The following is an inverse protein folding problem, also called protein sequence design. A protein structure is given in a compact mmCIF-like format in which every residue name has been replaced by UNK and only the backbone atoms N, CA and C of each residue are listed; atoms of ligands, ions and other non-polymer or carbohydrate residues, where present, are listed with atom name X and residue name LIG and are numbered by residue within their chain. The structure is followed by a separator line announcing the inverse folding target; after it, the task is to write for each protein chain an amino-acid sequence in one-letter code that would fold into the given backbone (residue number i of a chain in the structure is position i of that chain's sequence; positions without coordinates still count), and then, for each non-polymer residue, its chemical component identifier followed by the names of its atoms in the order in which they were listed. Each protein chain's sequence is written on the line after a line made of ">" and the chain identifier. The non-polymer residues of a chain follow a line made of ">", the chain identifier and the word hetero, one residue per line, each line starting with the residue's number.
data_IF_904386556796
#
_entry.id   IF_904386556796
#
_cell.length_a   1.000
_cell.length_b   1.000
_cell.length_c   1.000
_cell.angle_alpha   90.00
_cell.angle_beta   90.00
_cell.angle_gamma   90.00
#
_symmetry.space_group_name_H-M   'P 1'
#
loop_
_entity.id
_entity.type
_entity.pdbx_description
1 polymer ?
#
# COMPACT_ATOMS: atom_id res chain seq x y z
N UNK A 1 -4.89 9.04 -26.67
CA UNK A 1 -5.87 7.79 -26.45
C UNK A 1 -7.13 8.10 -25.21
N UNK A 2 -8.14 7.41 -26.22
CA UNK A 2 -9.22 7.98 -25.94
C UNK A 2 -10.10 6.78 -24.67
N UNK A 3 -10.28 7.18 -23.57
CA UNK A 3 -11.34 6.59 -22.15
C UNK A 3 -12.37 6.46 -23.05
N UNK A 4 -12.49 5.22 -23.22
CA UNK A 4 -13.65 4.16 -23.86
C UNK A 4 -14.22 3.99 -22.16
N UNK A 5 -15.96 5.08 -22.57
CA UNK A 5 -16.82 5.25 -21.76
C UNK A 5 -17.57 4.14 -21.37
N UNK A 6 -17.13 3.32 -20.06
CA UNK A 6 -17.71 2.37 -19.73
C UNK A 6 -19.42 1.89 -19.93
N UNK A 7 -19.69 3.03 -19.95
CA UNK A 7 -21.41 2.85 -20.15
C UNK A 7 -21.85 2.82 -21.58
N UNK A 8 -20.60 2.94 -22.72
CA UNK A 8 -21.50 2.37 -24.21
C UNK A 8 -21.08 0.91 -24.08
N UNK A 9 -20.60 0.07 -23.24
CA UNK A 9 -19.82 -0.79 -23.48
C UNK A 9 -21.19 -1.78 -22.67
N UNK A 10 -21.92 -1.46 -21.97
CA UNK A 10 -23.22 -1.77 -21.21
C UNK A 10 -24.35 -1.91 -22.27
N UNK A 11 -24.75 -1.24 -22.65
CA UNK A 11 -25.75 -0.53 -24.19
C UNK A 11 -25.34 -1.51 -25.42
N UNK A 12 -24.28 -2.33 -25.68
CA UNK A 12 -24.46 -3.14 -26.90
C UNK A 12 -24.42 -4.73 -26.46
N UNK A 13 -23.92 -4.75 -25.29
CA UNK A 13 -24.28 -5.96 -24.65
C UNK A 13 -25.74 -6.41 -24.81
N UNK A 14 -26.74 -5.47 -24.02
CA UNK A 14 -27.52 -5.93 -23.57
C UNK A 14 -28.70 -5.75 -25.11
N UNK A 15 -27.92 -5.29 -26.23
CA UNK A 15 -28.77 -5.36 -27.53
C UNK A 15 -28.81 -7.21 -27.96
N UNK A 16 -27.66 -8.06 -27.73
CA UNK A 16 -27.45 -8.94 -28.52
C UNK A 16 -28.43 -10.21 -27.78
N UNK A 17 -29.06 -9.92 -26.25
CA UNK A 17 -29.35 -10.91 -25.72
C UNK A 17 -30.90 -11.19 -25.96
N UNK A 18 -31.38 -9.76 -26.31
CA UNK A 18 -32.75 -9.78 -26.44
C UNK A 18 -33.82 -10.49 -27.77
N UNK A 19 -32.64 -10.91 -28.79
CA UNK A 19 -32.75 -11.57 -29.96
C UNK A 19 -32.33 -12.95 -29.77
N UNK A 20 -31.49 -13.56 -28.96
CA UNK A 20 -31.71 -14.98 -28.60
C UNK A 20 -32.68 -15.65 -27.73
N UNK A 21 -33.52 -15.19 -27.28
CA UNK A 21 -34.82 -15.80 -26.55
C UNK A 21 -33.98 -16.88 -24.97
N UNK A 22 -32.55 -16.90 -24.58
CA UNK A 22 -32.47 -17.10 -23.39
C UNK A 22 -32.76 -16.50 -21.81
N UNK A 23 -33.00 -16.98 -21.19
CA UNK A 23 -33.38 -16.35 -20.02
C UNK A 23 -32.56 -16.06 -19.08
N UNK A 24 -32.52 -14.62 -18.44
CA UNK A 24 -31.41 -14.01 -17.81
C UNK A 24 -31.52 -14.97 -16.43
N UNK A 25 -31.78 -16.08 -16.28
CA UNK A 25 -31.65 -16.44 -14.82
C UNK A 25 -30.10 -16.98 -14.79
N UNK A 26 -29.28 -16.26 -14.05
CA UNK A 26 -28.04 -16.79 -13.73
C UNK A 26 -26.88 -15.29 -14.26
N UNK A 27 -27.67 -14.40 -14.39
CA UNK A 27 -26.29 -13.19 -13.97
C UNK A 27 -26.55 -12.52 -12.98
N UNK A 28 -25.36 -13.10 -11.77
CA UNK A 28 -25.40 -12.33 -10.53
C UNK A 28 -24.45 -11.28 -10.91
N UNK A 29 -25.44 -9.86 -10.61
CA UNK A 29 -24.27 -8.71 -10.53
C UNK A 29 -23.12 -8.94 -10.12
N UNK A 30 -22.15 -8.68 -10.39
CA UNK A 30 -20.73 -8.49 -10.42
C UNK A 30 -21.00 -7.26 -9.15
N UNK A 31 -21.21 -7.03 -8.29
CA UNK A 31 -21.20 -5.80 -7.32
C UNK A 31 -19.98 -5.44 -7.16
N UNK A 32 -19.43 -4.70 -8.10
CA UNK A 32 -17.82 -4.40 -7.73
C UNK A 32 -17.84 -3.26 -6.50
N UNK A 33 -17.64 -3.81 -5.63
CA UNK A 33 -17.41 -3.48 -4.39
C UNK A 33 -16.31 -1.67 -4.55
N UNK A 34 -16.83 -0.68 -3.98
CA UNK A 34 -15.71 0.24 -4.16
C UNK A 34 -14.84 0.07 -3.34
N UNK A 35 -13.36 0.44 -3.06
CA UNK A 35 -12.92 0.29 -2.05
C UNK A 35 -13.00 0.98 -0.89
N UNK A 36 -12.54 0.31 0.29
CA UNK A 36 -13.06 0.79 1.19
C UNK A 36 -11.80 1.96 1.55
N UNK A 37 -12.71 3.29 1.59
CA UNK A 37 -11.62 4.09 2.12
C UNK A 37 -11.62 4.46 3.77
N UNK A 38 -10.86 4.56 4.53
CA UNK A 38 -9.95 4.61 5.95
C UNK A 38 -10.82 6.03 6.13
N UNK A 39 -11.30 5.98 7.55
CA UNK A 39 -11.44 7.46 7.69
C UNK A 39 -10.49 8.11 8.50
N UNK A 40 -9.66 7.58 8.10
CA UNK A 40 -7.77 8.42 8.23
C UNK A 40 -8.07 9.52 7.40
N UNK A 41 -8.14 9.18 5.87
CA UNK A 41 -8.34 10.13 4.80
C UNK A 41 -9.35 11.25 4.92
N UNK A 42 -10.52 11.02 4.99
CA UNK A 42 -11.22 12.66 5.92
C UNK A 42 -10.96 13.36 6.72
N UNK A 43 -10.18 12.52 8.27
CA UNK A 43 -9.29 13.13 9.35
C UNK A 43 -8.55 14.09 9.00
N UNK A 44 -7.52 13.66 8.01
CA UNK A 44 -6.46 14.37 7.51
C UNK A 44 -6.74 15.23 6.39
N UNK A 45 -8.21 15.02 5.63
CA UNK A 45 -8.34 15.80 4.49
C UNK A 45 -8.05 15.68 3.75
N UNK A 46 -7.07 14.41 3.18
CA UNK A 46 -6.75 14.05 2.24
C UNK A 46 -7.67 13.64 0.95
N UNK A 47 -8.95 13.82 1.08
CA UNK A 47 -9.90 13.87 0.30
C UNK A 47 -9.93 15.26 -0.38
N UNK A 48 -10.05 16.07 0.37
CA UNK A 48 -9.81 17.45 0.03
C UNK A 48 -8.86 17.82 -1.10
N UNK A 49 -7.55 17.32 -0.41
CA UNK A 49 -6.19 17.90 -1.20
C UNK A 49 -6.05 17.11 -2.49
N UNK A 50 -6.33 16.15 -2.43
CA UNK A 50 -6.62 14.75 -4.16
C UNK A 50 -7.80 15.64 -4.85
N UNK A 51 -9.13 16.23 -4.49
CA UNK A 51 -10.04 17.28 -4.85
C UNK A 51 -9.50 18.38 -5.80
N UNK A 52 -8.53 19.27 -4.79
CA UNK A 52 -8.39 20.58 -4.94
C UNK A 52 -7.56 20.45 -5.73
N UNK A 53 -6.65 19.79 -5.24
CA UNK A 53 -4.70 20.05 -5.84
C UNK A 53 -4.64 19.02 -7.09
N UNK A 54 -5.56 17.44 -7.05
CA UNK A 54 -4.97 16.87 -7.69
C UNK A 54 -3.78 16.00 -7.23
N UNK A 55 -3.15 15.96 -6.48
CA UNK A 55 -2.19 15.52 -5.46
C UNK A 55 -2.60 14.09 -4.64
N UNK A 56 -2.36 13.07 -5.68
CA UNK A 56 -2.83 11.93 -5.46
C UNK A 56 -1.66 10.63 -4.92
N UNK A 57 -0.08 11.43 -5.22
CA UNK A 57 1.07 10.41 -4.89
C UNK A 57 0.92 9.87 -6.23
N UNK A 58 1.03 10.79 -7.10
CA UNK A 58 1.73 9.94 -8.51
C UNK A 58 3.28 10.42 -8.50
N UNK A 59 4.25 10.08 -8.73
CA UNK A 59 5.76 10.18 -9.13
C UNK A 59 6.51 10.11 -7.64
N UNK A 60 5.28 9.53 -6.55
CA UNK A 60 6.06 9.49 -4.85
C UNK A 60 6.23 8.15 -4.87
N UNK A 61 7.65 7.03 -4.56
CA UNK A 61 7.56 6.24 -4.34
C UNK A 61 7.84 6.08 -2.74
N UNK A 62 6.77 4.85 -1.49
CA UNK A 62 6.35 5.27 0.21
C UNK A 62 7.15 3.86 0.12
N UNK A 63 7.46 3.90 0.95
CA UNK A 63 8.34 2.33 1.59
C UNK A 63 7.70 2.19 3.21
N UNK A 64 7.25 1.05 3.20
CA UNK A 64 6.67 1.01 4.59
C UNK A 64 7.28 -0.37 5.16
N UNK A 65 8.17 -0.30 6.40
CA UNK A 65 8.23 -1.21 7.00
C UNK A 65 7.93 -1.67 8.00
N UNK A 66 7.46 -3.24 8.38
CA UNK A 66 6.55 -3.37 9.50
C UNK A 66 6.95 -4.77 9.78
N UNK A 67 6.01 -5.97 10.61
CA UNK A 67 5.93 -7.73 10.12
C UNK A 67 5.76 -7.83 9.21
N UNK A 68 4.76 -8.05 8.57
CA UNK A 68 4.67 -8.62 7.16
C UNK A 68 3.59 -7.77 6.27
N UNK A 69 3.52 -8.98 4.95
CA UNK A 69 2.60 -8.75 4.06
C UNK A 69 1.60 -9.48 3.41
N UNK A 70 2.19 -10.55 3.48
CA UNK A 70 0.74 -11.35 2.98
C UNK A 70 1.17 -12.79 3.57
N UNK A 71 1.09 -13.18 4.91
CA UNK A 71 1.62 -14.31 5.60
C UNK A 71 -0.15 -14.62 6.12
N UNK A 72 -0.97 -14.17 5.86
CA UNK A 72 -2.37 -14.14 6.26
C UNK A 72 -3.26 -14.33 4.47
N UNK A 73 -2.23 -14.41 3.35
CA UNK A 73 -2.26 -14.36 2.66
C UNK A 73 -3.69 -13.71 1.94
N UNK A 74 -3.73 -12.44 2.04
CA UNK A 74 -4.72 -11.52 1.92
C UNK A 74 -4.38 -10.33 0.70
N UNK A 75 -3.52 -10.29 0.62
CA UNK A 75 -2.61 -9.10 -0.96
C UNK A 75 -3.77 -9.68 -2.30
N UNK A 76 -3.67 -10.35 -2.41
CA UNK A 76 -4.54 -10.78 -3.99
C UNK A 76 -5.95 -10.51 -3.14
N UNK A 77 -6.56 -10.84 -2.48
CA UNK A 77 -8.11 -10.26 -2.57
C UNK A 77 -7.75 -8.60 -2.37
N UNK A 78 -7.30 -8.41 -1.39
CA UNK A 78 -6.77 -6.47 -1.55
C UNK A 78 -6.73 -5.98 -2.98
N UNK A 79 -5.83 -6.42 -3.40
CA UNK A 79 -5.83 -5.99 -4.70
C UNK A 79 -6.66 -6.41 -5.65
N UNK A 80 -7.67 -7.35 -5.83
CA UNK A 80 -8.77 -7.21 -6.62
C UNK A 80 -9.51 -6.76 -6.31
N UNK A 81 -9.78 -6.34 -4.84
CA UNK A 81 -10.97 -5.12 -4.71
C UNK A 81 -10.65 -3.90 -4.49
N UNK A 82 -9.10 -3.73 -5.17
CA UNK A 82 -9.12 -2.24 -5.14
C UNK A 82 -8.75 -1.57 -3.77
N UNK A 83 -8.00 -1.75 -2.49
CA UNK A 83 -7.62 -2.17 -0.99
C UNK A 83 -6.16 -1.90 -1.42
N UNK A 84 -5.43 -2.38 -2.05
CA UNK A 84 -4.18 -2.11 -2.74
C UNK A 84 -3.88 -1.95 -3.90
N UNK A 85 -3.11 -1.12 -4.60
CA UNK A 85 -2.81 -1.01 -5.73
C UNK A 85 -2.34 -2.50 -6.62
N UNK A 86 -2.25 -2.38 -8.11
CA UNK A 86 -2.27 -3.67 -8.48
C UNK A 86 -0.88 -4.28 -8.56
N UNK A 87 0.49 -3.71 -8.31
CA UNK A 87 1.64 -3.91 -7.74
C UNK A 87 2.21 -2.92 -6.91
N UNK A 88 2.33 -3.84 -5.81
CA UNK A 88 3.47 -3.74 -4.43
C UNK A 88 4.73 -4.90 -4.59
N UNK A 89 5.73 -3.69 -4.55
CA UNK A 89 7.08 -3.87 -4.47
C UNK A 89 7.33 -4.71 -3.33
N UNK A 90 7.56 -5.98 -2.90
CA UNK A 90 7.85 -6.34 -1.72
C UNK A 90 9.27 -6.96 -1.71
N UNK A 91 10.40 -6.45 -1.32
CA UNK A 91 11.63 -6.38 -1.08
C UNK A 91 12.04 -7.40 0.07
N UNK A 92 11.08 -7.86 1.06
CA UNK A 92 11.50 -9.12 1.75
C UNK A 92 9.91 -8.97 2.74
N UNK A 93 9.50 -10.47 2.47
CA UNK A 93 8.92 -10.91 3.66
C UNK A 93 9.16 -11.43 4.71
N UNK A 94 8.01 -11.45 5.46
CA UNK A 94 8.41 -12.41 6.96
C UNK A 94 8.88 -13.62 7.03
N UNK A 95 9.44 -14.41 7.87
CA UNK A 95 8.90 -15.93 7.96
C UNK A 95 7.59 -15.85 9.21
N UNK A 96 6.66 -16.55 8.35
CA UNK A 96 5.16 -16.82 8.58
C UNK A 96 5.36 -17.76 9.38
N UNK A 97 5.83 -18.62 9.47
CA UNK A 97 6.23 -20.02 10.48
C UNK A 97 6.66 -19.10 12.61
N UNK A 98 7.41 -18.40 11.96
CA UNK A 98 8.26 -17.80 12.93
C UNK A 98 8.15 -16.86 13.58
N UNK A 99 8.04 -15.79 13.19
CA UNK A 99 7.62 -14.50 13.73
C UNK A 99 6.07 -13.61 13.63
N UNK A 100 5.80 -13.24 14.74
CA UNK A 100 4.48 -12.71 14.87
C UNK A 100 4.37 -11.89 13.84
N UNK A 101 3.80 -12.33 12.79
CA UNK A 101 3.32 -11.96 11.26
C UNK A 101 1.88 -11.81 11.29
N UNK A 102 1.13 -10.56 11.11
CA UNK A 102 -0.24 -10.50 11.00
C UNK A 102 -0.97 -9.56 10.33
N UNK A 103 0.41 -8.95 8.87
CA UNK A 103 0.03 -8.34 7.92
C UNK A 103 -0.57 -6.93 8.26
N UNK A 104 0.34 -6.67 9.50
CA UNK A 104 0.23 -5.14 9.69
C UNK A 104 0.52 -4.29 8.93
N UNK A 105 1.62 -4.60 8.55
CA UNK A 105 2.36 -3.64 6.74
C UNK A 105 1.54 -3.77 5.67
N UNK A 106 0.66 -4.78 5.33
CA UNK A 106 0.01 -4.67 4.83
C UNK A 106 -1.27 -3.55 4.83
N UNK A 107 -1.86 -3.81 6.06
CA UNK A 107 -2.65 -3.00 6.63
C UNK A 107 -2.11 -1.18 6.57
N UNK A 108 -0.97 -1.03 6.57
CA UNK A 108 -0.52 -0.18 6.78
C UNK A 108 -0.28 0.27 4.71
N UNK A 109 -0.30 -0.42 4.37
CA UNK A 109 -0.08 0.11 2.91
C UNK A 109 -1.82 0.11 2.29
N UNK A 110 -2.95 -0.54 2.68
CA UNK A 110 -3.83 -0.04 2.49
C UNK A 110 -4.47 1.13 2.95
N UNK A 111 -4.16 1.72 3.88
CA UNK A 111 -4.12 2.82 4.47
C UNK A 111 -3.59 4.11 3.64
N UNK A 112 -2.22 3.82 3.53
CA UNK A 112 -1.43 4.53 2.63
C UNK A 112 -1.86 4.50 0.74
N UNK A 113 -2.85 3.95 0.30
CA UNK A 113 -3.40 3.62 -0.59
C UNK A 113 -4.59 4.51 -0.58
N UNK A 114 -5.70 4.78 0.32
CA UNK A 114 -6.62 5.30 0.24
C UNK A 114 -6.13 6.64 -0.10
N UNK A 115 -5.30 6.88 0.95
CA UNK A 115 -4.25 8.77 0.70
C UNK A 115 -3.99 9.08 -0.33
N UNK A 116 -2.92 8.08 -1.08
CA UNK A 116 -2.44 8.36 -1.95
C UNK A 116 -2.76 7.45 -2.96
N UNK A 117 -3.59 7.34 -3.49
CA UNK A 117 -3.46 5.98 -4.74
C UNK A 117 -2.86 5.59 -5.87
N UNK A 118 -2.11 6.65 -6.26
CA UNK A 118 -1.25 6.99 -7.41
C UNK A 118 0.23 6.56 -6.75
N UNK A 119 0.57 6.77 -5.48
CA UNK A 119 2.17 6.55 -5.25
C UNK A 119 2.31 4.81 -5.71
N UNK A 120 3.74 5.02 -5.72
CA UNK A 120 4.57 3.42 -5.61
C UNK A 120 4.60 2.60 -4.63
N UNK A 121 4.06 1.74 -4.00
CA UNK A 121 4.18 1.29 -2.65
C UNK A 121 5.11 0.17 -2.87
N UNK A 122 6.25 0.21 -1.67
CA UNK A 122 7.27 -0.81 -1.40
C UNK A 122 7.34 -1.02 0.22
N UNK A 123 7.27 -2.36 0.50
CA UNK A 123 7.61 -3.30 1.36
C UNK A 123 8.52 -3.99 1.50
N UNK A 124 8.77 -3.72 3.24
CA UNK A 124 9.83 -4.70 3.57
C UNK A 124 9.83 -4.96 5.40
N UNK A 125 9.66 -6.61 5.34
CA UNK A 125 9.69 -6.79 7.18
C UNK A 125 10.96 -6.38 7.92
N UNK A 126 10.28 -6.29 8.96
CA UNK A 126 11.52 -5.09 9.77
C UNK A 126 12.56 -6.07 10.25
N UNK A 127 12.72 -7.28 10.50
CA UNK A 127 13.25 -8.15 11.11
C UNK A 127 13.44 -8.11 12.67
N UNK A 128 14.57 -8.79 13.46
CA UNK A 128 14.52 -8.68 14.56
C UNK A 128 15.13 -8.05 15.61
N UNK A 129 16.14 -7.30 14.87
CA UNK A 129 17.17 -6.54 15.31
C UNK A 129 17.70 -5.12 15.26
N UNK A 130 18.28 -4.16 15.39
CA UNK A 130 18.33 -3.09 15.19
C UNK A 130 19.63 -3.15 13.82
N UNK A 131 20.08 -4.15 13.48
CA UNK A 131 20.90 -4.59 12.38
C UNK A 131 20.25 -4.72 11.08
N UNK A 132 19.17 -5.69 11.53
CA UNK A 132 18.21 -5.86 10.74
C UNK A 132 17.19 -4.86 10.08
N UNK A 133 16.81 -4.00 11.01
CA UNK A 133 15.77 -3.37 10.72
C UNK A 133 17.04 -1.65 10.08
N UNK A 134 18.39 -1.63 10.43
CA UNK A 134 18.97 -0.33 9.66
C UNK A 134 19.23 -1.31 7.99
N UNK A 135 19.01 -2.10 7.77
CA UNK A 135 19.12 -2.45 6.57
C UNK A 135 18.27 -2.67 5.92
N UNK A 136 16.99 -2.84 6.56
CA UNK A 136 15.31 -2.65 5.62
C UNK A 136 15.46 -1.42 5.31
N UNK A 137 15.82 -0.35 6.72
CA UNK A 137 15.74 0.97 6.03
C UNK A 137 16.72 1.36 4.76
N UNK A 138 17.75 0.97 4.58
CA UNK A 138 18.60 1.30 3.06
C UNK A 138 18.24 0.71 2.48
N UNK A 139 17.71 -0.75 2.30
CA UNK A 139 17.08 -1.35 1.25
C UNK A 139 15.78 -0.34 0.59
N UNK A 140 14.88 -0.29 1.62
CA UNK A 140 13.41 0.19 1.26
C UNK A 140 14.34 1.92 0.72
N UNK A 141 15.20 2.38 1.19
CA UNK A 141 15.85 4.01 0.38
C UNK A 141 16.48 3.67 -1.15
N UNK A 142 17.37 2.43 -1.34
CA UNK A 142 17.10 2.50 -2.55
C UNK A 142 16.33 1.85 -3.42
N UNK A 143 15.34 0.92 -3.17
CA UNK A 143 14.32 1.25 -3.72
C UNK A 143 13.69 2.21 -4.73
N UNK A 144 14.23 3.50 -4.24
CA UNK A 144 13.75 4.93 -4.37
C UNK A 144 12.88 5.55 -3.79
N UNK A 145 12.72 5.39 -2.74
CA UNK A 145 11.60 5.47 -1.71
C UNK A 145 11.72 7.06 -1.42
N UNK A 146 10.87 7.82 -0.97
CA UNK A 146 11.06 9.37 -0.98
C UNK A 146 10.61 9.61 0.87
N UNK A 147 9.50 8.62 1.13
CA UNK A 147 8.99 8.32 2.20
C UNK A 147 8.93 6.65 2.88
N UNK A 148 9.80 6.66 3.70
CA UNK A 148 9.52 5.88 5.07
C UNK A 148 8.68 6.04 5.77
N UNK A 149 8.16 4.92 6.08
CA UNK A 149 6.68 4.96 7.38
C UNK A 149 7.17 3.32 8.22
N UNK A 150 7.52 3.49 9.30
CA UNK A 150 7.31 2.48 10.22
C UNK A 150 6.60 2.04 11.36
N UNK A 151 6.23 1.08 11.63
CA UNK A 151 5.26 0.45 13.16
C UNK A 151 6.31 -0.37 14.08
N UNK A 152 7.81 -0.07 14.28
CA UNK A 152 8.80 -0.83 14.33
C UNK A 152 9.16 -0.56 15.70
N UNK A 153 9.00 -1.50 16.93
CA UNK A 153 9.85 -0.82 18.31
C UNK A 153 10.24 -2.27 18.43
N UNK A 154 11.96 -1.80 19.36
CA UNK A 154 12.46 -2.71 19.88
C UNK A 154 13.31 -2.67 21.00
N UNK A 155 12.58 -3.24 22.21
CA UNK A 155 12.68 -2.50 23.40
C UNK A 155 13.99 -2.68 24.25
N UNK A 156 14.96 -3.41 23.18
CA UNK A 156 16.63 -3.12 23.47
C UNK A 156 17.67 -1.74 22.74
N UNK A 157 16.09 -0.75 22.34
CA UNK A 157 17.30 0.03 21.80
C UNK A 157 17.55 1.59 23.02
N UNK A 158 18.65 2.18 22.85
CA UNK A 158 18.83 3.38 23.85
C UNK A 158 17.67 4.28 24.05
N UNK A 159 16.92 4.77 25.24
CA UNK A 159 16.39 5.74 25.46
C UNK A 159 17.04 6.95 25.25
N UNK A 160 18.07 7.00 25.71
CA UNK A 160 18.91 8.51 26.40
C UNK A 160 20.11 9.00 25.34
N UNK A 161 19.83 8.22 23.97
CA UNK A 161 21.46 8.20 22.73
C UNK A 161 20.56 7.64 21.67
N UNK A 162 21.43 8.11 20.55
CA UNK A 162 20.27 7.51 19.19
C UNK A 162 20.91 5.74 18.89
N UNK A 163 20.66 4.63 18.67
CA UNK A 163 20.72 3.60 18.31
C UNK A 163 20.82 3.71 16.93
N UNK A 164 21.19 2.85 16.39
CA UNK A 164 21.94 2.20 14.89
C UNK A 164 20.82 2.76 14.26
N UNK A 165 19.60 2.30 14.49
CA UNK A 165 18.26 2.59 13.83
C UNK A 165 18.21 4.05 13.68
N UNK A 166 18.02 4.93 14.60
CA UNK A 166 18.14 6.12 14.80
C UNK A 166 19.17 7.14 13.72
N UNK A 167 20.74 6.73 14.29
CA UNK A 167 21.66 7.30 13.24
C UNK A 167 21.61 6.81 12.04
N UNK A 168 20.74 5.46 11.51
CA UNK A 168 20.67 5.16 9.89
C UNK A 168 19.90 6.21 9.44
N UNK A 169 18.81 6.24 10.11
CA UNK A 169 17.33 7.59 9.86
C UNK A 169 17.81 8.49 9.41
N UNK A 170 18.73 9.09 10.07
CA UNK A 170 19.65 10.59 9.93
C UNK A 170 20.15 10.56 9.34
N UNK A 171 20.94 9.66 8.46
CA UNK A 171 21.56 9.54 7.54
C UNK A 171 20.48 9.54 6.08
N UNK A 172 19.78 9.00 6.15
CA UNK A 172 19.30 8.74 5.27
C UNK A 172 18.62 10.05 5.06
N UNK A 173 17.36 10.78 5.92
CA UNK A 173 17.31 11.86 5.51
C UNK A 173 17.80 13.48 5.43
N UNK A 174 19.14 13.35 5.81
CA UNK A 174 20.41 14.33 5.35
C UNK A 174 21.13 14.26 4.08
N UNK A 175 21.49 12.69 3.53
CA UNK A 175 21.97 12.40 2.47
C UNK A 175 21.23 12.56 1.20
N UNK A 176 19.97 12.25 1.31
CA UNK A 176 18.69 11.66 0.37
C UNK A 176 17.84 12.37 0.45
N UNK A 177 17.65 12.91 1.76
CA UNK A 177 15.83 13.76 1.75
C UNK A 177 14.49 13.09 1.78
N UNK A 178 14.92 11.92 2.59
CA UNK A 178 14.13 10.96 2.79
C UNK A 178 13.45 11.94 4.06
N UNK A 179 11.63 11.59 3.42
CA UNK A 179 11.10 11.91 4.70
C UNK A 179 10.68 10.61 5.63
N UNK A 180 10.71 10.72 7.31
CA UNK A 180 10.35 9.53 7.64
C UNK A 180 9.67 9.49 8.65
N UNK A 181 8.91 8.36 9.22
CA UNK A 181 7.74 9.10 9.63
C UNK A 181 6.95 7.20 10.50
#
# INVERSE_FOLDING_TARGET
>A
MKAINSRRFFSYFLCLFVLSGIPLTGLSEVKLQAPVISQGDSLVRADRVRALYGLNGAGITIGVISDSYNCLRGATAGQQQGELPAEVVVLREADCQSEHAIDEGRAMLEVIHDLAPNAKLVFHAMGNNAIDFSQALNRVADSGAQIIVDDAVFFHEPMFQDGLAAQTIDQLVFERGIAYF
#
